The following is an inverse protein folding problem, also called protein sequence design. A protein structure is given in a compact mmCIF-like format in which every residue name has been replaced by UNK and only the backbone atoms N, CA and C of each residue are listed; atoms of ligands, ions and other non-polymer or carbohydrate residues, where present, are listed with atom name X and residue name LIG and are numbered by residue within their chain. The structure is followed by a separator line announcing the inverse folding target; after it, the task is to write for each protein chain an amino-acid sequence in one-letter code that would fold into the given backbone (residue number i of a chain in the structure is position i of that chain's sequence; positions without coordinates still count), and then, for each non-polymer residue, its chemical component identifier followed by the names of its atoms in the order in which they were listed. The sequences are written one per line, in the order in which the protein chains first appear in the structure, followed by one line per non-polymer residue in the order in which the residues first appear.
data_IF_717492624055
#
_entry.id   IF_717492624055
#
_cell.length_a   1.000
_cell.length_b   1.000
_cell.length_c   1.000
_cell.angle_alpha   90.00
_cell.angle_beta   90.00
_cell.angle_gamma   90.00
#
_symmetry.space_group_name_H-M   'P 1'
#
loop_
_entity.id
_entity.type
_entity.pdbx_description
1 polymer ?
#
# COMPACT_ATOMS: atom_id res chain seq x y z
N UNK A 1 -10.31 -8.47 -22.46
CA UNK A 1 -9.34 -8.97 -21.44
C UNK A 1 -8.88 -7.75 -20.73
N UNK A 2 -7.41 -7.63 -21.34
CA UNK A 2 -6.10 -6.71 -20.40
C UNK A 2 -6.83 -5.52 -20.35
N UNK A 3 -8.18 -5.03 -20.77
CA UNK A 3 -8.21 -3.51 -20.51
C UNK A 3 -8.77 -3.65 -19.49
N UNK A 4 -9.65 -4.63 -19.25
CA UNK A 4 -10.46 -4.36 -18.16
C UNK A 4 -9.75 -4.59 -16.68
N UNK A 5 -8.89 -5.69 -17.06
CA UNK A 5 -7.80 -5.70 -16.07
C UNK A 5 -7.21 -4.40 -15.45
N UNK A 6 -6.68 -3.82 -16.15
CA UNK A 6 -6.02 -2.21 -16.52
C UNK A 6 -6.98 -1.32 -16.00
N UNK A 7 -8.55 -1.74 -16.08
CA UNK A 7 -9.03 -0.69 -15.25
C UNK A 7 -9.42 -0.60 -13.73
N UNK A 8 -9.46 -2.03 -13.47
CA UNK A 8 -9.84 -2.94 -12.27
C UNK A 8 -8.09 -2.05 -11.30
N UNK A 9 -7.26 -2.42 -12.21
CA UNK A 9 -5.94 -2.03 -11.26
C UNK A 9 -5.89 -0.78 -10.82
N UNK A 10 -6.23 -0.04 -12.10
CA UNK A 10 -5.88 1.70 -12.15
C UNK A 10 -7.18 2.42 -10.50
N UNK A 11 -8.46 1.66 -10.78
CA UNK A 11 -9.10 2.23 -9.63
C UNK A 11 -8.39 1.45 -7.98
N UNK A 12 -8.09 0.14 -8.22
CA UNK A 12 -7.60 -0.37 -6.34
C UNK A 12 -6.51 1.00 -6.93
N UNK A 13 -5.45 1.15 -7.47
CA UNK A 13 -4.37 1.81 -7.24
C UNK A 13 -4.87 3.66 -6.81
N UNK A 14 -5.84 4.22 -7.55
CA UNK A 14 -6.50 5.59 -6.83
C UNK A 14 -6.61 5.35 -5.73
N UNK A 15 -7.60 3.83 -5.29
CA UNK A 15 -7.81 4.13 -3.55
C UNK A 15 -6.95 3.77 -2.69
N UNK A 16 -5.89 3.18 -3.08
CA UNK A 16 -4.54 3.06 -2.32
C UNK A 16 -4.02 4.29 -2.01
N UNK A 17 -3.92 5.00 -3.00
CA UNK A 17 -3.44 6.56 -2.86
C UNK A 17 -3.96 7.47 -2.17
N UNK A 18 -5.03 7.32 -2.57
CA UNK A 18 -6.47 8.08 -1.76
C UNK A 18 -6.14 7.68 0.07
N UNK A 19 -5.70 6.54 0.27
CA UNK A 19 -5.79 6.12 1.72
C UNK A 19 -4.48 7.03 2.47
N UNK A 20 -3.37 6.45 1.45
CA UNK A 20 -2.03 7.04 1.60
C UNK A 20 -2.23 8.53 2.07
N UNK A 21 -2.71 9.11 1.35
CA UNK A 21 -2.69 10.66 1.10
C UNK A 21 -3.63 11.30 2.75
N UNK A 22 -4.40 10.39 3.14
CA UNK A 22 -4.96 10.73 4.15
C UNK A 22 -4.35 10.29 5.30
N UNK A 23 -3.57 9.11 5.18
CA UNK A 23 -3.00 9.01 6.98
C UNK A 23 -1.64 9.96 6.88
N UNK A 24 -0.97 10.63 6.00
CA UNK A 24 -0.14 11.55 5.74
C UNK A 24 -0.41 13.03 6.23
N UNK A 25 -1.83 13.30 5.90
CA UNK A 25 -2.17 14.35 6.02
C UNK A 25 -2.54 14.28 7.67
N UNK A 26 -3.05 13.23 8.10
CA UNK A 26 -3.70 13.00 9.51
C UNK A 26 -1.97 13.07 10.60
N UNK A 27 -1.21 12.57 9.92
CA UNK A 27 0.09 11.85 10.35
C UNK A 27 0.70 13.70 10.52
N UNK A 28 0.88 14.37 9.92
CA UNK A 28 1.46 16.12 9.76
C UNK A 28 0.45 16.63 10.40
N UNK A 29 -0.92 16.68 10.99
CA UNK A 29 -1.50 17.03 11.84
C UNK A 29 -0.97 16.53 13.48
N UNK A 30 -0.23 15.78 13.79
CA UNK A 30 -0.14 15.61 14.98
C UNK A 30 1.68 15.59 15.04
N UNK A 31 1.93 16.75 16.43
CA UNK A 31 2.75 17.80 16.44
C UNK A 31 3.50 16.36 17.51
N UNK A 32 4.60 16.50 17.44
CA UNK A 32 5.45 15.47 18.02
C UNK A 32 6.97 15.13 17.87
N UNK A 33 7.36 14.59 18.46
CA UNK A 33 8.56 13.40 18.32
C UNK A 33 8.20 12.05 17.97
N UNK A 34 9.14 11.28 18.72
CA UNK A 34 8.70 9.32 18.70
C UNK A 34 8.74 8.91 19.57
N UNK A 35 7.93 8.45 19.79
CA UNK A 35 7.42 7.47 21.18
C UNK A 35 8.41 6.10 21.18
N UNK A 36 8.86 6.42 22.73
CA UNK A 36 9.58 5.34 22.56
C UNK A 36 8.64 4.36 24.13
N UNK A 37 8.99 3.35 23.86
CA UNK A 37 8.25 2.29 25.20
C UNK A 37 9.15 1.35 25.24
N UNK A 38 9.21 1.96 27.00
CA UNK A 38 9.95 0.44 27.44
C UNK A 38 9.55 -0.08 28.57
N UNK A 39 9.70 -1.12 28.89
CA UNK A 39 9.08 -2.05 30.31
C UNK A 39 9.55 -2.25 31.38
N UNK A 40 9.11 -1.54 32.38
CA UNK A 40 9.47 -1.09 33.80
C UNK A 40 9.59 -2.38 34.94
N UNK A 41 9.36 -3.52 35.08
CA UNK A 41 8.57 -4.05 35.75
C UNK A 41 7.85 -5.10 35.07
N UNK A 42 6.25 -4.34 35.66
CA UNK A 42 5.64 -4.80 35.24
C UNK A 42 4.60 -3.79 34.71
N UNK A 43 5.20 -2.73 34.54
CA UNK A 43 4.37 -1.72 34.28
C UNK A 43 5.12 -0.85 32.74
N UNK A 44 4.48 -0.56 31.97
CA UNK A 44 4.95 0.37 30.14
C UNK A 44 4.97 1.65 31.14
N UNK A 45 6.16 2.52 30.28
CA UNK A 45 6.91 3.62 30.62
C UNK A 45 6.85 4.47 29.28
N UNK A 46 6.19 5.33 28.67
CA UNK A 46 6.14 6.22 28.10
C UNK A 46 7.27 7.36 27.81
N UNK A 47 8.35 7.82 26.69
CA UNK A 47 8.38 8.78 26.60
C UNK A 47 8.69 9.09 25.04
N UNK A 48 8.60 10.45 24.84
CA UNK A 48 8.68 11.09 23.89
C UNK A 48 10.22 11.75 23.12
N UNK A 49 10.75 11.39 22.37
CA UNK A 49 12.44 11.58 21.62
C UNK A 49 12.06 12.82 20.33
N UNK A 50 12.73 13.74 20.62
CA UNK A 50 12.51 14.69 20.08
C UNK A 50 13.63 15.74 19.80
N UNK A 51 14.48 15.40 18.91
CA UNK A 51 16.05 16.47 18.63
C UNK A 51 17.16 16.29 19.83
N UNK A 52 17.07 14.75 19.78
CA UNK A 52 17.76 13.91 20.81
C UNK A 52 17.40 13.58 22.00
N UNK A 53 16.66 14.44 22.51
CA UNK A 53 16.26 15.00 24.28
C UNK A 53 15.11 13.51 23.96
N UNK A 54 15.04 12.78 24.88
CA UNK A 54 14.13 12.08 25.60
C UNK A 54 13.19 12.44 26.69
N UNK A 55 12.14 12.68 26.78
CA UNK A 55 11.31 12.86 28.25
C UNK A 55 9.87 12.52 28.54
N UNK A 56 9.88 11.76 29.30
CA UNK A 56 8.95 11.14 30.34
C UNK A 56 7.53 11.50 29.70
N UNK A 57 6.26 10.79 29.59
CA UNK A 57 5.13 11.25 29.35
C UNK A 57 4.39 10.51 29.77
N UNK A 58 4.75 9.56 30.44
CA UNK A 58 3.97 7.86 31.23
C UNK A 58 2.32 8.50 31.76
N UNK A 59 2.24 10.16 32.36
CA UNK A 59 1.56 10.58 33.20
C UNK A 59 0.16 10.87 32.07
N UNK A 60 0.98 11.74 31.01
CA UNK A 60 0.05 12.46 29.65
C UNK A 60 -0.71 11.18 29.03
N UNK A 61 -1.59 10.51 29.17
CA UNK A 61 -2.23 10.03 28.45
C UNK A 61 -2.70 10.40 26.93
N UNK A 62 -2.99 11.43 26.91
CA UNK A 62 -3.69 12.25 25.51
C UNK A 62 -2.05 12.45 24.77
N UNK A 63 -0.91 12.79 25.45
CA UNK A 63 0.04 12.85 24.74
C UNK A 63 0.69 11.37 24.47
N UNK A 64 0.63 10.48 24.86
CA UNK A 64 0.90 9.05 24.01
C UNK A 64 0.12 9.26 23.36
N UNK A 65 -1.41 8.76 23.39
CA UNK A 65 -2.27 8.34 22.03
C UNK A 65 -2.04 9.10 21.55
N UNK A 66 -1.49 10.18 20.87
CA UNK A 66 -1.32 10.97 19.99
C UNK A 66 -0.16 10.40 19.16
N UNK A 67 1.02 10.06 19.74
CA UNK A 67 2.35 9.56 19.23
C UNK A 67 2.05 8.57 19.02
N UNK A 68 1.18 7.51 19.66
CA UNK A 68 0.99 6.26 19.60
C UNK A 68 0.38 6.06 17.95
N UNK A 69 -0.90 6.98 18.04
CA UNK A 69 -1.33 7.12 16.65
C UNK A 69 -0.29 7.48 15.27
N UNK A 70 0.24 8.34 15.99
CA UNK A 70 1.61 8.81 14.89
C UNK A 70 1.94 7.54 14.53
N UNK A 71 3.04 6.76 14.92
CA UNK A 71 3.57 5.54 15.32
C UNK A 71 2.82 4.73 14.27
N UNK A 72 1.49 4.43 14.63
CA UNK A 72 0.68 3.72 13.62
C UNK A 72 0.91 4.17 11.92
N UNK A 73 0.05 5.72 12.35
CA UNK A 73 0.04 5.89 10.82
C UNK A 73 1.31 6.16 9.82
N UNK A 74 2.33 6.01 10.39
CA UNK A 74 3.88 6.08 9.77
C UNK A 74 4.03 4.87 9.31
N UNK A 75 4.17 3.37 10.01
CA UNK A 75 3.63 2.21 10.14
C UNK A 75 3.17 1.90 8.65
N UNK A 76 1.63 2.42 9.08
CA UNK A 76 0.70 2.47 7.38
C UNK A 76 0.72 3.05 6.94
N UNK A 77 1.68 4.11 6.55
CA UNK A 77 2.00 5.07 4.86
C UNK A 77 3.34 4.01 4.30
N UNK A 78 4.44 3.05 5.40
CA UNK A 78 5.59 3.11 4.50
C UNK A 78 4.65 1.61 4.13
N UNK A 79 3.41 0.91 4.60
CA UNK A 79 2.97 0.08 4.21
C UNK A 79 2.15 0.12 2.62
N UNK A 80 1.41 0.70 2.69
CA UNK A 80 0.58 1.40 1.77
C UNK A 80 1.26 2.34 0.39
N UNK A 81 2.49 3.11 0.85
CA UNK A 81 3.47 3.07 -0.30
C UNK A 81 4.34 2.16 -0.78
N UNK A 82 4.87 1.08 0.07
CA UNK A 82 4.89 0.01 -0.93
C UNK A 82 4.30 -0.97 -1.81
N UNK A 83 2.99 -0.71 -1.33
CA UNK A 83 1.92 -1.55 -2.23
C UNK A 83 1.90 -0.68 -2.93
N UNK A 84 1.24 0.21 -3.28
CA UNK A 84 1.14 1.80 -4.14
C UNK A 84 2.61 0.98 -5.39
N UNK A 85 3.51 1.16 -5.22
CA UNK A 85 4.89 0.74 -5.99
C UNK A 85 4.62 -0.54 -6.81
N UNK A 86 4.61 -1.58 -5.80
CA UNK A 86 4.22 -3.01 -6.67
C UNK A 86 2.97 -3.29 -7.81
N UNK A 87 1.65 -2.18 -7.05
CA UNK A 87 0.97 -2.06 -8.05
C UNK A 87 1.14 -1.18 -9.49
N UNK A 88 1.39 -0.03 -9.25
CA UNK A 88 2.23 0.61 -10.13
C UNK A 88 3.10 -0.27 -11.00
N UNK A 89 4.05 -0.82 -10.59
CA UNK A 89 5.17 -1.71 -11.23
C UNK A 89 4.22 -2.37 -12.28
N UNK A 90 3.67 -3.23 -11.28
CA UNK A 90 2.40 -4.05 -12.06
C UNK A 90 1.62 -3.01 -13.65
N UNK A 91 0.83 -2.34 -13.12
CA UNK A 91 -0.07 -1.50 -14.30
C UNK A 91 1.19 -1.48 -15.45
N UNK A 92 2.47 -0.98 -15.19
CA UNK A 92 3.44 -0.53 -16.36
C UNK A 92 3.72 -2.14 -16.93
N UNK A 93 4.09 -3.01 -16.44
CA UNK A 93 4.09 -4.56 -16.93
C UNK A 93 3.11 -4.85 -18.08
N UNK A 94 2.08 -4.71 -17.18
CA UNK A 94 0.57 -5.04 -18.24
C UNK A 94 0.72 -4.44 -19.39
N UNK A 95 0.78 -3.28 -18.73
CA UNK A 95 0.15 -2.26 -20.32
C UNK A 95 1.66 -2.14 -21.38
N UNK A 96 2.54 -2.58 -21.32
CA UNK A 96 3.68 -2.99 -21.93
C UNK A 96 2.95 -4.10 -22.52
N UNK A 97 2.32 -5.53 -22.44
CA UNK A 97 1.60 -6.38 -23.02
C UNK A 97 1.52 -5.83 -24.48
N UNK A 98 1.62 -6.36 -25.59
CA UNK A 98 1.28 -5.49 -27.30
C UNK A 98 -0.03 -6.67 -27.12
N UNK A 99 -1.18 -6.20 -27.31
CA UNK A 99 -2.00 -6.53 -27.57
C UNK A 99 -2.15 -7.06 -29.13
N UNK A 100 -2.24 -6.21 -30.23
CA UNK A 100 -2.05 -6.62 -31.20
C UNK A 100 -1.35 -8.10 -31.65
N UNK A 101 -0.05 -8.31 -30.63
CA UNK A 101 0.25 -9.86 -30.57
C UNK A 101 -0.76 -11.25 -29.96
N UNK A 102 -1.03 -10.66 -29.21
CA UNK A 102 -2.43 -11.64 -28.85
C UNK A 102 -3.31 -11.32 -29.97
N UNK A 103 -3.74 -10.69 -30.75
CA UNK A 103 -4.80 -10.85 -31.52
C UNK A 103 -4.12 -11.91 -32.91
N UNK A 104 -2.73 -11.38 -33.04
CA UNK A 104 -2.40 -12.33 -34.04
C UNK A 104 -2.28 -14.00 -32.93
N UNK A 105 -1.77 -14.14 -32.44
CA UNK A 105 -2.13 -15.34 -32.24
C UNK A 105 -3.08 -15.78 -31.88
N UNK A 106 -4.48 -15.27 -31.31
CA UNK A 106 -5.76 -15.77 -31.18
C UNK A 106 -5.82 -16.16 -33.15
N UNK A 107 -5.64 -15.47 -33.62
CA UNK A 107 -6.09 -15.72 -35.50
C UNK A 107 -5.56 -17.22 -35.78
N UNK A 108 -4.02 -17.64 -35.51
CA UNK A 108 -3.17 -18.50 -35.97
C UNK A 108 -4.12 -19.92 -35.19
N UNK A 109 -4.88 -19.60 -33.98
CA UNK A 109 -5.27 -20.68 -33.86
C UNK A 109 -6.57 -20.33 -33.77
N UNK A 110 -7.53 -19.60 -34.35
CA UNK A 110 -8.71 -20.01 -34.68
C UNK A 110 -8.67 -20.86 -35.99
N UNK A 111 -7.66 -20.77 -36.83
CA UNK A 111 -7.33 -21.70 -37.86
C UNK A 111 -6.91 -23.13 -37.76
N UNK A 112 -6.89 -23.16 -36.54
CA UNK A 112 -7.11 -24.73 -35.89
C UNK A 112 -8.02 -25.43 -35.03
N UNK A 113 -9.03 -24.34 -35.13
CA UNK A 113 -10.37 -24.22 -34.57
C UNK A 113 -10.15 -24.56 -33.19
N UNK A 114 -9.33 -24.12 -32.53
CA UNK A 114 -9.50 -24.39 -31.34
C UNK A 114 -9.86 -24.01 -30.06
N UNK A 115 -10.56 -24.06 -29.94
CA UNK A 115 -11.44 -23.54 -28.90
C UNK A 115 -10.87 -23.95 -28.14
N UNK A 116 -9.93 -24.70 -27.47
CA UNK A 116 -9.71 -25.24 -26.51
C UNK A 116 -8.72 -23.99 -25.56
N UNK A 117 -8.26 -23.25 -26.52
CA UNK A 117 -7.17 -22.98 -26.18
C UNK A 117 -7.86 -22.08 -25.47
N UNK A 118 -9.05 -21.63 -25.25
CA UNK A 118 -9.40 -21.19 -24.21
C UNK A 118 -9.84 -21.26 -22.97
N UNK A 119 -9.45 -22.29 -23.12
CA UNK A 119 -9.44 -22.61 -21.67
C UNK A 119 -9.02 -22.26 -21.02
N UNK A 120 -8.19 -22.18 -20.93
CA UNK A 120 -7.57 -22.27 -20.43
C UNK A 120 -7.42 -21.40 -19.70
N UNK A 121 -8.04 -21.30 -19.88
CA UNK A 121 -7.99 -20.62 -19.28
C UNK A 121 -7.56 -19.66 -19.06
N UNK A 122 -7.91 -19.91 -18.87
CA UNK A 122 -7.81 -19.05 -18.67
C UNK A 122 -7.33 -18.64 -17.92
N UNK A 123 -7.34 -19.22 -17.69
CA UNK A 123 -7.45 -18.81 -17.58
C UNK A 123 -6.56 -18.24 -16.87
N UNK A 124 -6.77 -18.46 -16.89
CA UNK A 124 -7.05 -17.76 -16.46
C UNK A 124 -7.10 -17.50 -16.54
#
# INVERSE_FOLDING_TARGET
MNRRVLLELREIIKREEKLLSGYREEAKGIKGGQLVIRRKGDRLVFSEKAKGVETGITTDSRRVRNLARKRYLRGEIRYADKICDILKDALHKIEGVPYARASSNMKEISGYRYSCLLYTSDAA
#
